data_IF_052569802390
#
_entry.id   IF_052569802390
#
_cell.length_a   1.000
_cell.length_b   1.000
_cell.length_c   1.000
_cell.angle_alpha   90.00
_cell.angle_beta   90.00
_cell.angle_gamma   90.00
#
_symmetry.space_group_name_H-M   'P 1'
#
loop_
_entity.id
_entity.type
_entity.pdbx_description
1 polymer ?
#
# COMPACT_ATOMS: atom_id res chain seq x y z
N UNK A 1 -3.17 -12.30 -4.26
CA UNK A 1 -3.31 -10.32 -4.91
C UNK A 1 -4.62 -9.94 -3.42
N UNK A 2 -4.58 -9.00 -3.86
CA UNK A 2 -5.89 -8.09 -2.99
C UNK A 2 -6.02 -7.08 -3.57
N UNK A 3 -7.31 -6.25 -3.79
CA UNK A 3 -7.90 -5.41 -4.48
C UNK A 3 -9.17 -4.40 -3.45
N UNK A 4 -9.91 -3.74 -3.68
CA UNK A 4 -10.79 -3.15 -3.42
C UNK A 4 -10.97 -2.60 -1.98
N UNK A 5 -10.33 -1.63 -1.52
CA UNK A 5 -9.91 -0.61 -1.02
C UNK A 5 -8.61 -0.07 -0.44
N UNK A 6 -7.78 -0.57 -1.35
CA UNK A 6 -6.30 0.54 -1.14
C UNK A 6 -6.07 1.85 -1.37
N UNK A 7 -6.36 2.23 -0.63
CA UNK A 7 -5.63 4.04 -0.74
C UNK A 7 -4.51 4.58 -0.26
N UNK A 8 -3.89 4.04 0.86
CA UNK A 8 -2.52 4.38 1.31
C UNK A 8 -2.08 2.99 1.23
N UNK A 9 -0.48 3.59 1.97
CA UNK A 9 0.35 2.52 2.14
C UNK A 9 0.25 1.74 3.66
N UNK A 10 -0.18 2.17 4.37
CA UNK A 10 -0.77 1.58 5.29
C UNK A 10 -2.01 0.44 5.19
N UNK A 11 -2.58 0.63 4.10
CA UNK A 11 -3.77 -0.29 3.81
C UNK A 11 -2.57 -1.07 2.64
N UNK A 12 -1.97 -1.18 2.00
CA UNK A 12 -1.04 -1.91 1.03
C UNK A 12 -0.51 -3.06 2.23
N UNK A 13 0.20 -2.48 3.23
CA UNK A 13 1.21 -3.05 4.44
C UNK A 13 0.28 -4.05 5.22
N UNK A 14 -1.06 -3.22 5.19
CA UNK A 14 -2.31 -4.22 5.75
C UNK A 14 -2.57 -5.73 4.92
N UNK A 15 -3.13 -5.78 3.88
CA UNK A 15 -3.31 -6.26 3.24
C UNK A 15 -2.11 -7.18 2.74
N UNK A 16 -1.05 -6.74 2.42
CA UNK A 16 0.24 -8.06 2.34
C UNK A 16 0.68 -8.60 4.08
N UNK A 17 0.13 -7.95 5.16
CA UNK A 17 0.28 -8.30 6.40
C UNK A 17 -0.37 -9.57 6.80
N UNK A 18 -2.31 -9.58 6.29
CA UNK A 18 -2.90 -10.95 6.29
C UNK A 18 -2.80 -11.75 5.05
N UNK A 19 -1.56 -11.65 4.69
CA UNK A 19 -1.26 -12.47 3.35
C UNK A 19 -1.55 -12.85 2.27
N UNK A 20 -1.98 -11.14 1.53
CA UNK A 20 -2.05 -11.52 -0.01
C UNK A 20 -0.23 -10.86 -0.65
N UNK A 21 -0.34 -11.19 -1.71
CA UNK A 21 1.37 -11.82 -2.33
C UNK A 21 1.73 -10.17 -2.93
N UNK A 22 0.43 -9.42 -3.47
CA UNK A 22 0.37 -7.56 -4.07
C UNK A 22 -1.02 -7.07 -3.48
N UNK A 23 -0.82 -6.01 -3.35
CA UNK A 23 -2.27 -5.16 -3.26
C UNK A 23 -2.51 -4.51 -4.37
N UNK A 24 -3.27 -4.40 -5.15
CA UNK A 24 -4.22 -3.84 -6.89
C UNK A 24 -4.37 -2.52 -6.26
N UNK A 25 -4.06 -1.31 -6.79
CA UNK A 25 -4.49 -0.24 -6.92
C UNK A 25 -5.65 -0.19 -7.86
N UNK A 26 -6.92 0.59 -7.78
CA UNK A 26 -7.95 1.11 -8.86
C UNK A 26 -8.16 2.75 -8.45
N UNK A 27 -9.31 3.07 -8.04
CA UNK A 27 -9.76 4.49 -8.03
C UNK A 27 -8.37 5.37 -8.38
N UNK A 28 -7.66 5.33 -7.40
CA UNK A 28 -6.44 6.41 -6.97
C UNK A 28 -6.04 6.24 -8.46
N UNK A 29 -5.08 5.50 -9.22
CA UNK A 29 -4.51 5.76 -10.26
C UNK A 29 -5.33 6.60 -11.33
N UNK A 30 -6.65 6.19 -11.74
CA UNK A 30 -7.47 6.79 -12.53
C UNK A 30 -7.78 8.49 -12.10
N UNK A 31 -7.65 8.54 -10.58
CA UNK A 31 -8.12 9.61 -10.06
C UNK A 31 -6.57 10.66 -10.82
N UNK A 32 -5.17 9.91 -10.71
CA UNK A 32 -3.98 10.31 -11.39
C UNK A 32 -3.67 10.94 -12.60
N UNK A 33 -4.80 9.70 -13.42
CA UNK A 33 -4.73 9.70 -14.68
C UNK A 33 -5.72 11.34 -15.00
N UNK A 34 -6.58 11.58 -14.29
CA UNK A 34 -7.42 12.44 -14.61
C UNK A 34 -6.95 13.95 -14.66
N UNK A 35 -5.87 13.96 -13.81
CA UNK A 35 -5.29 15.12 -13.38
C UNK A 35 -4.03 15.35 -14.19
N UNK A 36 -2.98 14.69 -14.57
CA UNK A 36 -1.62 15.06 -15.03
C UNK A 36 -1.55 13.84 -15.47
N UNK A 37 -2.04 12.93 -16.62
CA UNK A 37 -2.01 11.98 -17.25
C UNK A 37 -1.45 10.70 -16.87
N UNK A 38 -0.20 10.16 -17.73
CA UNK A 38 1.25 9.29 -16.85
C UNK A 38 1.60 9.85 -16.02
N UNK A 39 1.98 10.92 -16.01
CA UNK A 39 2.69 11.80 -14.74
C UNK A 39 2.13 11.47 -13.29
N UNK A 40 0.86 12.13 -13.61
CA UNK A 40 0.05 11.70 -12.53
C UNK A 40 -0.49 10.46 -12.03
N UNK A 41 -0.74 9.08 -12.78
CA UNK A 41 -0.45 7.81 -12.59
C UNK A 41 0.83 7.11 -11.83
N UNK A 42 2.00 8.03 -12.07
CA UNK A 42 3.29 7.78 -11.48
C UNK A 42 3.54 7.95 -10.44
N UNK A 43 2.87 9.19 -10.06
CA UNK A 43 2.65 10.09 -8.86
C UNK A 43 2.23 9.48 -7.75
N UNK A 44 1.25 8.77 -7.89
CA UNK A 44 0.07 8.23 -7.09
C UNK A 44 0.53 7.01 -6.70
N UNK A 45 1.31 6.00 -7.43
CA UNK A 45 1.74 5.16 -7.60
C UNK A 45 3.42 4.76 -6.95
N UNK A 46 3.81 6.21 -6.94
CA UNK A 46 5.51 6.41 -6.16
C UNK A 46 4.86 6.54 -4.78
N UNK A 47 4.05 7.58 -4.45
CA UNK A 47 3.34 8.31 -3.38
C UNK A 47 3.07 6.87 -2.33
N UNK A 48 2.00 6.00 -3.02
CA UNK A 48 1.68 4.78 -2.16
C UNK A 48 2.46 3.93 -1.81
N UNK A 49 4.17 3.80 -2.66
CA UNK A 49 5.13 3.11 -2.13
C UNK A 49 6.02 3.84 -0.98
N UNK A 50 6.28 4.64 -1.32
CA UNK A 50 6.98 5.74 -0.33
C UNK A 50 6.47 5.67 1.15
N UNK A 51 5.26 5.66 0.95
CA UNK A 51 3.98 5.28 2.48
C UNK A 51 4.09 4.17 3.13
N UNK A 52 4.00 3.37 1.87
CA UNK A 52 4.07 1.73 2.41
C UNK A 52 6.14 1.57 2.83
N UNK A 53 6.92 2.24 2.37
CA UNK A 53 8.52 2.40 2.73
C UNK A 53 8.45 2.96 4.05
N UNK A 54 7.88 3.48 4.45
CA UNK A 54 7.78 4.74 5.58
C UNK A 54 6.87 3.87 6.63
N UNK A 55 6.57 3.14 6.29
CA UNK A 55 5.22 2.54 7.45
C UNK A 55 6.52 1.57 7.57
N UNK A 56 6.87 0.45 6.96
CA UNK A 56 7.84 -0.93 7.27
C UNK A 56 8.73 0.10 7.90
N UNK A 57 9.65 1.17 7.76
CA UNK A 57 11.09 1.53 8.35
C UNK A 57 10.81 2.00 9.55
N UNK A 58 9.75 2.90 9.72
CA UNK A 58 9.29 3.13 11.17
C UNK A 58 8.70 1.78 12.13
N UNK A 59 8.09 0.80 11.67
CA UNK A 59 7.29 -0.03 12.33
C UNK A 59 8.00 -1.49 12.69
N UNK A 60 9.89 -1.37 11.83
CA UNK A 60 10.70 -2.33 12.21
C UNK A 60 10.75 -3.43 11.09
N UNK A 61 10.14 -3.38 9.99
CA UNK A 61 10.06 -4.72 8.87
C UNK A 61 10.74 -4.16 8.07
N UNK A 62 12.12 -4.77 8.25
CA UNK A 62 12.87 -4.31 7.17
C UNK A 62 13.52 -5.09 5.98
N UNK A 63 12.25 -6.03 5.41
CA UNK A 63 11.85 -7.05 4.33
C UNK A 63 10.25 -7.23 4.42
N UNK A 64 9.84 -7.41 3.16
CA UNK A 64 8.48 -8.11 2.89
C UNK A 64 8.13 -9.68 3.16
N UNK A 65 8.90 -10.23 4.11
CA UNK A 65 9.32 -11.52 4.45
C UNK A 65 8.20 -11.65 6.07
N UNK A 66 8.92 -10.43 6.88
CA UNK A 66 8.64 -9.88 7.70
C UNK A 66 7.51 -9.20 8.53
N UNK A 67 6.62 -10.04 7.27
CA UNK A 67 4.73 -9.74 7.46
C UNK A 67 4.22 -10.58 8.27
N UNK A 68 4.00 -10.35 9.27
CA UNK A 68 3.24 -11.71 9.85
C UNK A 68 1.62 -10.93 10.83
N UNK A 69 0.60 -11.58 10.72
CA UNK A 69 -0.61 -11.51 10.64
C UNK A 69 -0.95 -11.19 12.43
N UNK A 70 0.29 -11.29 13.53
CA UNK A 70 0.78 -10.98 14.38
C UNK A 70 0.89 -9.59 14.71
N UNK A 71 1.87 -9.21 13.26
CA UNK A 71 1.63 -7.46 13.99
C UNK A 71 0.59 -6.69 14.04
N UNK A 72 -0.55 -7.25 13.40
CA UNK A 72 -2.03 -6.51 13.22
C UNK A 72 -2.86 -6.28 14.32
N UNK A 73 -3.34 -5.85 15.13
CA UNK A 73 -4.05 -5.45 16.03
C UNK A 73 -5.35 -4.92 15.60
N UNK A 74 -6.43 -5.45 16.10
CA UNK A 74 -7.74 -5.06 15.29
C UNK A 74 -7.98 -3.73 16.63
N UNK A 75 -8.51 -2.35 16.31
CA UNK A 75 -8.65 -1.56 16.59
C UNK A 75 -10.67 -1.45 16.91
N UNK A 76 -11.07 -0.78 17.39
CA UNK A 76 -12.61 -0.76 17.28
C UNK A 76 -13.22 0.98 16.84
#
# INVERSE_FOLDING_TARGET
MFDSGVRTGADIIQALALGATAACVGRPYAYGLALDGTDGIVHVLRSLLAEADLVMAVDGHPALADRAPDALRRIR
#
